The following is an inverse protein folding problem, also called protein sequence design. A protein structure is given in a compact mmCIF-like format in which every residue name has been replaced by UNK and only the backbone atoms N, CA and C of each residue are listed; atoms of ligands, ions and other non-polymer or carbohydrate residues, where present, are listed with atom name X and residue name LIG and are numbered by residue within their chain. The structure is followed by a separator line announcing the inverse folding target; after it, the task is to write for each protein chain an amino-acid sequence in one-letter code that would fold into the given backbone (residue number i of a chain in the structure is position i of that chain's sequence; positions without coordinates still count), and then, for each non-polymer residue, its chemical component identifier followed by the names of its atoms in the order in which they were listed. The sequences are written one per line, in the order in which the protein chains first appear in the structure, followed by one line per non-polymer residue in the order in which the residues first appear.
data_IF_691728931369
#
_entry.id   IF_691728931369
#
_cell.length_a   1.000
_cell.length_b   1.000
_cell.length_c   1.000
_cell.angle_alpha   90.00
_cell.angle_beta   90.00
_cell.angle_gamma   90.00
#
_symmetry.space_group_name_H-M   'P 1'
#
loop_
_entity.id
_entity.type
_entity.pdbx_description
1 polymer ?
#
# COMPACT_ATOMS: atom_id res chain seq x y z
N UNK A 1 22.91 12.94 -2.47
CA UNK A 1 21.83 11.52 -3.09
C UNK A 1 20.85 12.74 -3.28
N UNK A 2 21.10 13.07 -4.79
CA UNK A 2 19.79 13.82 -5.63
C UNK A 2 18.35 13.28 -5.00
N UNK A 3 17.55 14.74 -4.64
CA UNK A 3 16.10 13.66 -4.73
C UNK A 3 15.28 13.09 -5.55
N UNK A 4 15.70 11.89 -5.92
CA UNK A 4 15.20 11.61 -7.46
C UNK A 4 13.66 11.77 -7.27
N UNK A 5 13.02 12.90 -8.14
CA UNK A 5 11.87 13.30 -8.00
C UNK A 5 11.14 11.76 -8.41
N UNK A 6 10.20 11.32 -7.64
CA UNK A 6 9.77 10.26 -7.44
C UNK A 6 8.94 9.96 -9.43
N UNK A 7 9.81 8.93 -10.20
CA UNK A 7 9.74 8.70 -11.27
C UNK A 7 7.76 8.58 -11.87
N UNK A 8 7.14 9.26 -12.80
CA UNK A 8 6.06 8.93 -12.95
C UNK A 8 4.75 8.52 -12.58
N UNK A 9 3.75 9.06 -12.10
CA UNK A 9 2.76 8.66 -11.80
C UNK A 9 2.41 7.18 -12.33
N UNK A 10 2.04 5.76 -10.91
CA UNK A 10 1.89 4.77 -11.49
C UNK A 10 1.84 3.76 -12.74
N UNK A 11 2.20 3.19 -13.24
CA UNK A 11 1.67 2.24 -14.23
C UNK A 11 0.67 2.33 -13.75
N UNK A 12 -0.46 1.73 -14.47
CA UNK A 12 -2.01 1.20 -14.36
C UNK A 12 -2.04 0.54 -13.46
N UNK A 13 -2.20 0.66 -12.13
CA UNK A 13 -2.91 0.03 -11.10
C UNK A 13 -4.11 -0.49 -11.35
N UNK A 14 -3.80 -1.82 -11.43
CA UNK A 14 -5.83 -2.26 -11.30
C UNK A 14 -5.98 -2.25 -9.99
N UNK A 15 -7.30 -1.73 -9.60
CA UNK A 15 -8.10 -1.76 -8.21
C UNK A 15 -8.40 -3.22 -7.71
N UNK A 16 -7.35 -3.66 -6.55
CA UNK A 16 -7.45 -5.06 -5.77
C UNK A 16 -5.99 -5.46 -6.26
N UNK A 17 -5.09 -4.85 -6.32
CA UNK A 17 -4.04 -5.18 -6.48
C UNK A 17 -2.73 -4.87 -5.40
N UNK A 18 -2.06 -5.12 -5.04
CA UNK A 18 -0.89 -4.90 -4.01
C UNK A 18 0.17 -3.44 -4.47
N UNK A 19 -0.10 -2.12 -4.29
CA UNK A 19 0.79 -1.63 -4.12
C UNK A 19 1.86 -1.75 -4.12
N UNK A 20 2.95 -1.73 -5.20
CA UNK A 20 4.34 -1.83 -5.05
C UNK A 20 5.22 -1.06 -4.03
N UNK A 21 6.04 -1.71 -3.17
CA UNK A 21 6.70 -1.09 -1.97
C UNK A 21 7.20 0.06 -2.38
N UNK A 22 7.86 0.47 -3.56
CA UNK A 22 8.60 1.98 -4.32
C UNK A 22 7.68 2.69 -4.36
N UNK A 23 6.25 2.48 -4.68
CA UNK A 23 4.95 3.54 -4.47
C UNK A 23 4.73 4.10 -3.80
N UNK A 24 4.67 3.23 -2.51
CA UNK A 24 4.14 3.53 -1.28
C UNK A 24 5.29 4.78 -0.57
N UNK A 25 6.56 3.98 -0.73
CA UNK A 25 7.77 4.68 -0.50
C UNK A 25 7.64 6.24 -0.84
N UNK A 26 7.56 6.65 -2.34
CA UNK A 26 7.26 7.98 -2.69
C UNK A 26 6.01 8.50 -2.48
N UNK A 27 5.03 8.28 -2.00
CA UNK A 27 3.87 8.73 -1.85
C UNK A 27 4.04 9.62 -0.20
N UNK A 28 4.88 8.57 0.35
CA UNK A 28 5.24 9.08 1.95
C UNK A 28 6.18 10.22 1.55
N UNK A 29 7.51 9.98 1.06
CA UNK A 29 8.32 11.03 0.50
C UNK A 29 7.48 12.43 0.09
N UNK A 30 7.02 12.40 -0.80
CA UNK A 30 6.05 13.65 -1.22
C UNK A 30 5.41 14.24 -0.33
N UNK A 31 4.34 13.37 0.54
CA UNK A 31 4.07 13.93 1.96
C UNK A 31 5.10 14.92 2.70
N UNK A 32 5.78 14.07 2.77
CA UNK A 32 6.58 14.48 4.33
C UNK A 32 7.81 15.57 3.44
N UNK A 33 8.32 15.50 2.42
CA UNK A 33 9.23 16.61 1.61
C UNK A 33 8.57 17.48 0.98
N UNK A 34 7.29 17.27 0.06
CA UNK A 34 6.32 18.07 -0.26
C UNK A 34 5.61 18.60 0.06
N UNK A 35 5.42 18.95 1.30
CA UNK A 35 3.50 18.90 1.90
C UNK A 35 2.32 18.38 1.15
N UNK A 36 2.54 17.60 0.14
CA UNK A 36 1.34 17.26 -0.57
C UNK A 36 0.16 16.64 0.18
N UNK A 37 -1.18 17.30 -0.28
CA UNK A 37 -2.46 16.86 0.42
C UNK A 37 -2.62 15.12 0.02
N UNK A 38 -3.62 14.55 0.75
CA UNK A 38 -4.05 13.23 0.55
C UNK A 38 -4.55 12.85 -1.13
N UNK A 39 -5.52 14.18 -1.29
CA UNK A 39 -6.40 14.56 -2.31
C UNK A 39 -5.22 14.59 -3.61
N UNK A 40 -4.63 15.22 -3.52
CA UNK A 40 -3.64 15.50 -4.64
C UNK A 40 -2.88 13.95 -4.82
N UNK A 41 -1.99 13.69 -4.04
CA UNK A 41 -1.77 12.39 -4.21
C UNK A 41 -2.34 11.28 -4.60
N UNK A 42 -4.27 11.05 -4.77
CA UNK A 42 -4.93 10.56 -4.86
C UNK A 42 -4.92 10.73 -6.16
N UNK A 43 -4.77 12.15 -7.10
CA UNK A 43 -5.41 12.38 -8.20
C UNK A 43 -3.96 11.67 -9.09
N UNK A 44 -2.97 12.34 -8.93
CA UNK A 44 -1.51 12.04 -9.69
C UNK A 44 -1.00 10.51 -9.35
N UNK A 45 -1.30 9.69 -8.31
CA UNK A 45 -0.90 8.08 -8.40
C UNK A 45 -2.43 7.53 -8.84
N UNK A 46 -3.47 8.00 -9.46
CA UNK A 46 -4.85 7.67 -9.74
C UNK A 46 -5.38 6.14 -8.89
N UNK A 47 -4.69 6.46 -7.41
CA UNK A 47 -5.58 5.52 -6.49
C UNK A 47 -6.56 6.31 -5.70
N UNK A 48 -7.58 5.66 -4.69
CA UNK A 48 -8.39 5.92 -3.77
C UNK A 48 -8.01 6.78 -2.68
N UNK A 49 -8.24 7.60 -1.88
CA UNK A 49 -8.09 8.47 -0.92
C UNK A 49 -7.85 7.90 0.41
N UNK A 50 -8.45 6.65 0.41
CA UNK A 50 -8.25 5.52 1.21
C UNK A 50 -7.23 4.98 1.38
N UNK A 51 -7.18 4.76 0.13
CA UNK A 51 -5.70 3.70 -0.15
C UNK A 51 -4.54 4.78 0.54
N UNK A 52 -3.93 6.25 -0.25
CA UNK A 52 -3.20 7.01 0.44
C UNK A 52 -3.18 6.78 1.80
N UNK A 53 -4.66 7.31 2.57
CA UNK A 53 -4.51 7.49 3.93
C UNK A 53 -4.11 6.03 4.51
N UNK A 54 -4.29 5.03 3.71
CA UNK A 54 -3.72 3.73 4.70
C UNK A 54 -2.33 3.67 4.25
N UNK A 55 -1.76 3.94 3.48
CA UNK A 55 -0.32 4.08 3.27
C UNK A 55 0.06 5.18 3.93
N UNK A 56 -0.39 6.22 4.03
CA UNK A 56 0.21 7.16 5.16
C UNK A 56 -0.07 6.78 6.97
N UNK A 57 -0.75 6.30 6.50
CA UNK A 57 -1.35 5.89 8.44
C UNK A 57 0.10 4.00 9.02
N UNK A 58 0.54 3.50 7.93
CA UNK A 58 1.43 2.13 8.32
C UNK A 58 2.62 3.18 8.09
N UNK A 59 3.74 2.97 8.85
CA UNK A 59 5.48 3.31 9.07
C UNK A 59 5.78 2.07 8.44
N UNK A 60 5.64 0.90 8.36
CA UNK A 60 6.02 -0.10 7.28
C UNK A 60 5.91 -0.05 6.05
N UNK A 61 7.27 -0.03 4.97
CA UNK A 61 6.58 -0.62 3.72
C UNK A 61 6.15 -1.89 3.16
N UNK A 62 6.24 -2.71 3.58
CA UNK A 62 5.12 -3.69 3.61
C UNK A 62 4.22 -3.69 4.59
N UNK A 63 2.87 -4.10 4.08
CA UNK A 63 1.58 -4.74 5.14
C UNK A 63 2.18 -5.74 5.55
N UNK A 64 2.88 -6.10 6.57
CA UNK A 64 2.91 -6.90 7.60
C UNK A 64 1.02 -7.47 7.89
N UNK A 65 0.74 -8.35 6.67
CA UNK A 65 -0.73 -9.18 7.18
C UNK A 65 -0.28 -9.87 8.36
N UNK A 66 -1.20 -9.86 9.24
CA UNK A 66 -0.72 -10.51 10.76
C UNK A 66 -1.37 -11.90 9.81
N UNK A 67 -0.51 -13.13 9.78
CA UNK A 67 -0.44 -14.16 9.74
C UNK A 67 -2.01 -14.52 10.45
N UNK A 68 -2.96 -14.82 9.47
CA UNK A 68 -4.37 -15.42 9.42
C UNK A 68 -4.13 -16.38 10.47
N UNK A 69 -3.63 -16.67 11.53
CA UNK A 69 -3.82 -18.08 12.22
C UNK A 69 -5.18 -18.29 12.43
N UNK A 70 -5.94 -18.75 11.59
CA UNK A 70 -6.82 -19.47 11.28
C UNK A 70 -6.36 -20.78 12.62
N UNK A 71 -7.31 -21.24 12.79
CA UNK A 71 -7.57 -22.43 13.69
C UNK A 71 -7.49 -23.40 12.82
N UNK A 72 -6.17 -24.06 12.61
CA UNK A 72 -6.01 -25.44 11.53
C UNK A 72 -7.32 -26.62 11.77
N UNK A 73 -8.22 -25.95 11.21
CA UNK A 73 -9.72 -26.90 11.32
C UNK A 73 -8.95 -28.29 10.53
N UNK A 74 -9.14 -29.13 11.71
CA UNK A 74 -8.73 -30.35 11.96
C UNK A 74 -10.07 -31.03 11.28
N UNK A 75 -10.80 -31.93 9.94
CA UNK A 75 -11.02 -32.29 9.31
C UNK A 75 -11.16 -33.61 10.01
N UNK A 76 -11.53 -33.94 11.15
CA UNK A 76 -11.92 -35.58 11.59
C UNK A 76 -12.46 -36.19 10.72
N UNK A 77 -11.80 -36.57 9.75
CA UNK A 77 -12.52 -37.79 8.78
C UNK A 77 -13.43 -38.60 9.56
N UNK A 78 -14.69 -38.54 10.14
CA UNK A 78 -15.47 -39.25 11.03
C UNK A 78 -15.20 -41.00 10.09
N UNK A 79 -15.38 -41.55 10.96
CA UNK A 79 -15.03 -43.33 11.49
C UNK A 79 -16.28 -43.73 10.03
N UNK A 80 -16.13 -44.49 9.51
CA UNK A 80 -17.42 -45.68 9.00
C UNK A 80 -16.31 -46.72 8.66
#
# INVERSE_FOLDING_TARGET
MDPSTPPNPMPEHELGYEILTKHKEAIRQLRFLANWGPSQLAKVYKIGRSTVNRILKYDAPERTRPTQTGIPRILNQQAV
#
